data_IF_403132125122
#
_entry.id   IF_403132125122
#
_cell.length_a   1.000
_cell.length_b   1.000
_cell.length_c   1.000
_cell.angle_alpha   90.00
_cell.angle_beta   90.00
_cell.angle_gamma   90.00
#
_symmetry.space_group_name_H-M   'P 1'
#
loop_
_entity.id
_entity.type
_entity.pdbx_description
1 polymer ?
#
# COMPACT_ATOMS: atom_id res chain seq x y z
N UNK A 1 15.67 -13.91 20.28
CA UNK A 1 15.58 -13.21 18.98
C UNK A 1 16.67 -13.91 18.44
N UNK A 2 17.25 -14.45 17.23
CA UNK A 2 17.89 -14.97 16.22
C UNK A 2 18.29 -14.23 15.62
N UNK A 3 19.92 -13.94 15.75
CA UNK A 3 20.95 -12.93 14.40
C UNK A 3 20.59 -13.82 13.09
N UNK A 4 20.04 -12.88 12.46
CA UNK A 4 20.74 -13.24 10.48
C UNK A 4 22.07 -12.75 10.18
N UNK A 5 22.93 -13.27 9.73
CA UNK A 5 23.75 -12.98 9.06
C UNK A 5 23.94 -12.26 7.80
N UNK A 6 23.96 -11.41 7.29
CA UNK A 6 23.65 -10.42 5.57
C UNK A 6 25.17 -10.08 5.48
N UNK A 7 25.29 -10.84 4.22
CA UNK A 7 26.44 -10.73 3.17
C UNK A 7 26.53 -9.46 2.58
N UNK A 8 26.49 -8.18 2.83
CA UNK A 8 26.46 -6.71 1.78
C UNK A 8 27.91 -6.80 0.84
N UNK A 9 27.26 -6.84 -0.15
CA UNK A 9 28.41 -6.28 -1.48
C UNK A 9 28.79 -4.88 -0.72
N UNK A 10 30.17 -4.52 -0.89
CA UNK A 10 30.91 -3.32 -0.58
C UNK A 10 30.34 -1.96 -0.83
N UNK A 11 30.22 -2.11 -2.29
CA UNK A 11 29.42 -0.51 -2.58
C UNK A 11 28.05 -0.73 -1.65
N UNK A 12 26.94 -1.49 -1.44
CA UNK A 12 26.16 -1.54 -0.94
C UNK A 12 26.23 -1.02 0.68
N UNK A 13 27.30 -1.38 1.19
CA UNK A 13 27.60 -1.08 2.36
C UNK A 13 27.99 0.09 2.59
N UNK A 14 29.15 0.75 1.59
CA UNK A 14 29.51 2.18 1.84
C UNK A 14 27.99 3.18 1.80
N UNK A 15 27.59 3.07 0.50
CA UNK A 15 25.88 3.54 0.29
C UNK A 15 25.53 3.67 1.79
N UNK A 16 24.90 2.47 2.61
CA UNK A 16 24.30 2.23 3.52
C UNK A 16 24.95 3.17 5.16
N UNK A 17 26.11 3.55 4.83
CA UNK A 17 26.80 4.02 5.65
C UNK A 17 26.96 5.09 5.39
N UNK A 18 26.88 6.32 4.30
CA UNK A 18 26.45 7.54 3.95
C UNK A 18 25.46 7.74 4.03
N UNK A 19 24.64 6.99 4.09
CA UNK A 19 22.86 7.49 4.18
C UNK A 19 22.54 7.52 5.34
N UNK A 20 23.38 6.36 6.52
CA UNK A 20 22.61 6.24 7.65
C UNK A 20 23.49 7.66 8.40
N UNK A 21 25.00 8.01 8.06
CA UNK A 21 25.07 9.08 8.35
C UNK A 21 24.56 10.28 8.38
N UNK A 22 24.04 10.27 6.89
CA UNK A 22 22.88 11.89 6.70
C UNK A 22 21.56 11.67 7.06
N UNK A 23 21.32 10.70 8.12
CA UNK A 23 19.59 10.20 8.88
C UNK A 23 20.18 10.51 9.99
N UNK A 24 21.51 10.46 10.50
CA UNK A 24 21.69 10.83 12.44
C UNK A 24 21.70 9.27 13.00
N UNK A 25 21.54 7.93 12.02
CA UNK A 25 21.33 6.70 12.50
C UNK A 25 22.49 5.79 12.52
N UNK A 26 22.63 4.78 12.82
CA UNK A 26 23.67 3.61 12.77
C UNK A 26 23.27 2.95 11.50
N UNK A 27 24.22 2.50 10.71
CA UNK A 27 23.88 1.40 9.49
C UNK A 27 23.32 0.11 10.40
N UNK A 28 23.24 -0.07 11.16
CA UNK A 28 22.36 -1.57 11.63
C UNK A 28 20.87 -0.96 11.85
N UNK A 29 20.71 0.20 12.91
CA UNK A 29 19.16 0.73 12.92
C UNK A 29 18.59 1.09 11.22
N UNK A 30 19.35 1.49 10.29
CA UNK A 30 18.97 2.07 9.22
C UNK A 30 18.45 0.94 8.53
N UNK A 31 19.24 -0.68 8.08
CA UNK A 31 19.03 -1.42 8.07
C UNK A 31 17.52 -2.48 8.50
N UNK A 32 17.40 -2.48 9.81
CA UNK A 32 16.15 -3.01 10.44
C UNK A 32 15.23 -1.95 9.89
N UNK A 33 14.99 -0.95 10.21
CA UNK A 33 14.23 -0.22 9.73
C UNK A 33 13.88 -0.36 7.78
N UNK A 34 14.94 -0.40 7.11
CA UNK A 34 14.89 -0.34 5.76
C UNK A 34 14.25 -1.59 5.53
N UNK A 35 13.87 -2.77 6.38
CA UNK A 35 13.86 -4.15 5.92
C UNK A 35 12.10 -4.26 6.82
N UNK A 36 12.12 -3.34 7.87
CA UNK A 36 10.40 -3.35 8.09
C UNK A 36 9.84 -2.70 6.79
N UNK A 37 10.33 -1.65 6.81
CA UNK A 37 9.45 -0.47 5.54
C UNK A 37 9.25 -1.44 4.20
N UNK A 38 9.95 -2.80 3.97
CA UNK A 38 10.08 -3.54 2.51
C UNK A 38 8.85 -4.46 3.14
N UNK A 39 8.96 -5.08 4.48
CA UNK A 39 7.90 -6.00 4.65
C UNK A 39 6.99 -5.37 4.63
N UNK A 40 6.39 -4.59 5.49
CA UNK A 40 4.86 -3.72 5.74
C UNK A 40 4.36 -3.33 4.42
N UNK A 41 5.59 -3.18 3.20
CA UNK A 41 4.79 -2.58 1.55
C UNK A 41 4.63 -3.64 0.81
N UNK A 42 5.21 -4.84 1.06
CA UNK A 42 4.81 -5.97 0.16
C UNK A 42 3.76 -6.46 1.02
N UNK A 43 3.50 -7.11 2.24
CA UNK A 43 2.23 -6.84 3.02
C UNK A 43 1.11 -6.36 2.24
N UNK A 44 1.14 -4.43 2.34
CA UNK A 44 0.24 -4.00 1.99
C UNK A 44 -0.07 -4.29 0.31
N UNK A 45 0.77 -4.25 -0.75
CA UNK A 45 0.62 -4.85 -2.10
C UNK A 45 -0.08 -5.90 -2.14
N UNK A 46 0.22 -6.95 -1.30
CA UNK A 46 -0.45 -8.73 -1.32
C UNK A 46 -1.76 -8.46 -1.48
N UNK A 47 -2.00 -7.54 0.20
CA UNK A 47 -3.41 -6.93 0.52
C UNK A 47 -4.34 -6.23 -0.34
N UNK A 48 -3.86 -5.23 -1.22
CA UNK A 48 -4.52 -4.58 -2.32
C UNK A 48 -4.55 -5.45 -3.34
N UNK A 49 -3.69 -6.47 -3.86
CA UNK A 49 -4.36 -7.06 -4.78
C UNK A 49 -5.00 -8.05 -4.77
N UNK A 50 -4.98 -8.84 -3.51
CA UNK A 50 -6.18 -9.88 -3.08
C UNK A 50 -7.28 -8.88 -3.00
N UNK A 51 -7.54 -7.50 -2.47
CA UNK A 51 -9.13 -6.84 -2.31
C UNK A 51 -9.42 -6.19 -3.91
N UNK A 52 -8.41 -6.33 -4.71
CA UNK A 52 -9.05 -5.60 -6.24
C UNK A 52 -8.81 -6.83 -6.78
N UNK A 53 -8.73 -8.26 -6.58
CA UNK A 53 -9.30 -9.18 -7.66
C UNK A 53 -10.66 -9.89 -7.23
N UNK A 54 -10.82 -9.67 -6.00
CA UNK A 54 -12.02 -9.58 -5.11
C UNK A 54 -12.95 -8.92 -5.65
N UNK A 55 -12.83 -7.30 -5.57
CA UNK A 55 -13.69 -6.56 -6.01
C UNK A 55 -14.04 -6.48 -7.84
N UNK A 56 -12.94 -6.77 -8.62
CA UNK A 56 -13.02 -7.08 -10.04
C UNK A 56 -14.58 -8.49 -10.15
N UNK A 57 -14.05 -9.65 -9.12
CA UNK A 57 -14.98 -10.66 -9.33
C UNK A 57 -16.42 -10.23 -9.14
N UNK A 58 -16.81 -9.19 -8.07
CA UNK A 58 -17.83 -8.52 -7.29
C UNK A 58 -18.52 -8.03 -8.61
N UNK A 59 -17.25 -6.89 -9.06
CA UNK A 59 -18.32 -6.32 -9.84
C UNK A 59 -18.40 -6.92 -11.30
N UNK A 60 -17.86 -7.42 -11.70
CA UNK A 60 -17.92 -8.42 -12.71
C UNK A 60 -19.35 -9.38 -13.05
N UNK A 61 -19.65 -10.03 -11.80
CA UNK A 61 -20.74 -10.63 -11.40
C UNK A 61 -22.18 -10.14 -11.24
N UNK A 62 -21.92 -9.04 -10.67
CA UNK A 62 -23.12 -8.34 -10.62
C UNK A 62 -23.43 -7.03 -11.59
N UNK A 63 -22.64 -6.90 -12.25
CA UNK A 63 -23.00 -5.83 -13.36
C UNK A 63 -22.36 -4.32 -12.75
N UNK A 64 -22.54 -4.37 -11.64
CA UNK A 64 -22.47 -3.25 -10.92
C UNK A 64 -21.32 -2.40 -10.38
N UNK A 65 -20.80 -1.12 -9.99
CA UNK A 65 -19.47 -0.44 -9.69
C UNK A 65 -19.82 1.09 -8.66
N UNK A 66 -19.06 1.34 -8.19
CA UNK A 66 -19.25 3.17 -7.95
C UNK A 66 -18.47 3.38 -8.73
N UNK A 67 -18.71 4.34 -9.30
CA UNK A 67 -18.34 5.56 -10.02
C UNK A 67 -16.93 5.87 -9.82
N UNK A 68 -15.76 6.22 -10.27
CA UNK A 68 -14.68 6.95 -9.99
C UNK A 68 -15.29 8.53 -8.80
N UNK A 69 -15.67 8.59 -9.15
CA UNK A 69 -15.83 10.63 -8.76
C UNK A 69 -16.97 10.28 -8.07
N UNK A 70 -17.85 9.20 -7.70
CA UNK A 70 -18.49 9.16 -6.46
C UNK A 70 -17.52 8.74 -4.98
N UNK A 71 -16.69 7.73 -6.02
CA UNK A 71 -15.97 6.92 -4.86
C UNK A 71 -15.01 8.15 -3.89
N UNK A 72 -14.51 9.28 -4.89
CA UNK A 72 -13.46 10.16 -4.83
C UNK A 72 -14.51 11.38 -3.67
N UNK A 73 -15.64 11.93 -4.33
CA UNK A 73 -16.25 12.74 -3.43
C UNK A 73 -16.55 12.28 -2.02
N UNK A 74 -17.06 10.72 -1.41
CA UNK A 74 -17.13 10.14 -0.75
C UNK A 74 -15.78 10.61 0.48
N UNK A 75 -14.67 10.14 -0.25
CA UNK A 75 -13.52 9.62 0.64
C UNK A 75 -12.82 11.09 0.71
N UNK A 76 -13.17 12.47 0.37
CA UNK A 76 -12.77 13.80 0.21
C UNK A 76 -13.88 14.52 1.42
N UNK A 77 -15.17 14.09 1.39
CA UNK A 77 -15.62 14.29 2.78
C UNK A 77 -15.50 13.64 3.87
N UNK A 78 -15.17 12.46 3.78
CA UNK A 78 -15.05 12.00 5.07
C UNK A 78 -13.51 12.42 5.16
N UNK A 79 -12.49 12.53 4.85
CA UNK A 79 -11.12 13.19 4.96
C UNK A 79 -11.53 14.50 5.76
N UNK A 80 -12.41 15.81 5.32
CA UNK A 80 -12.58 17.18 6.03
C UNK A 80 -13.85 16.55 7.25
N UNK A 81 -14.55 15.45 7.50
CA UNK A 81 -14.64 15.07 8.66
C UNK A 81 -16.19 15.08 8.79
N UNK A 82 -16.55 14.98 7.38
CA UNK A 82 -18.07 15.81 7.46
C UNK A 82 -18.85 14.41 7.02
N UNK A 83 -19.43 14.02 7.80
CA UNK A 83 -20.89 13.24 7.74
C UNK A 83 -21.65 12.57 6.11
N UNK A 84 -21.13 12.07 5.22
CA UNK A 84 -21.26 11.90 3.84
C UNK A 84 -21.75 10.38 3.80
N UNK A 85 -22.90 10.36 3.20
CA UNK A 85 -23.27 8.92 2.90
C UNK A 85 -22.84 8.24 1.69
N UNK A 86 -21.79 6.51 2.26
CA UNK A 86 -21.48 5.72 1.12
C UNK A 86 -21.95 5.59 0.18
N UNK A 87 -21.41 5.74 -1.07
CA UNK A 87 -22.10 5.55 -2.43
C UNK A 87 -22.81 4.06 -2.88
N UNK A 88 -23.40 3.82 -3.26
CA UNK A 88 -24.40 2.61 -3.96
C UNK A 88 -23.40 2.47 -4.85
N UNK A 89 -23.33 0.73 -4.84
CA UNK A 89 -22.93 0.91 -6.81
C UNK A 89 -24.26 0.90 -7.49
N UNK A 90 -23.91 1.19 -8.91
CA UNK A 90 -24.61 0.94 -9.76
C UNK A 90 -24.46 0.53 -10.88
N UNK A 91 -25.52 0.39 -11.83
CA UNK A 91 -25.20 -0.92 -12.71
C UNK A 91 -23.90 0.01 -13.76
N UNK A 92 -22.67 -0.20 -14.13
CA UNK A 92 -21.64 -0.02 -15.18
C UNK A 92 -22.08 -0.31 -16.55
N UNK A 93 -22.06 -1.81 -16.81
CA UNK A 93 -22.05 -2.55 -17.93
C UNK A 93 -23.81 -2.29 -18.44
N UNK A 94 -24.41 -2.21 -19.54
CA UNK A 94 -25.29 -2.73 -19.76
C UNK A 94 -24.87 -4.35 -20.21
N UNK A 95 -26.32 -5.02 -19.51
CA UNK A 95 -26.22 -6.62 -19.84
C UNK A 95 -26.27 -6.53 -21.48
N UNK A 96 -25.32 -6.93 -22.19
CA UNK A 96 -25.44 -7.93 -23.47
C UNK A 96 -26.34 -8.69 -23.22
#
# INVERSE_FOLDING_TARGET
MAATSLKLPDDLKRRIELLAAGAQKTPHAFMIEALFREAERMELRARFAADAAKSEAEALASGRAISLDAAFDYLDGRVRGRKVRRPRARRWRASK
#
